data_IF_007501548042
#
_entry.id   IF_007501548042
#
_cell.length_a   1.000
_cell.length_b   1.000
_cell.length_c   1.000
_cell.angle_alpha   90.00
_cell.angle_beta   90.00
_cell.angle_gamma   90.00
#
_symmetry.space_group_name_H-M   'P 1'
#
loop_
_entity.id
_entity.type
_entity.pdbx_description
1 polymer ?
#
# COMPACT_ATOMS: atom_id res chain seq x y z
N UNK A 1 -60.38 -9.74 0.38
CA UNK A 1 -61.14 -10.19 1.54
C UNK A 1 -60.66 -11.42 1.71
N UNK A 2 -60.41 -11.91 3.03
CA UNK A 2 -60.17 -13.16 3.47
C UNK A 2 -59.55 -14.58 3.37
N UNK A 3 -57.79 -14.25 3.88
CA UNK A 3 -57.47 -15.21 4.96
C UNK A 3 -58.34 -16.73 5.12
N UNK A 4 -57.41 -17.73 4.85
CA UNK A 4 -56.95 -18.43 5.88
C UNK A 4 -55.90 -19.65 5.65
N UNK A 5 -55.30 -20.44 6.63
CA UNK A 5 -54.15 -20.24 7.00
C UNK A 5 -53.54 -21.80 6.73
N UNK A 6 -52.29 -21.75 6.28
CA UNK A 6 -51.19 -22.99 6.33
C UNK A 6 -50.07 -23.47 7.73
N UNK A 7 -50.42 -23.89 8.61
CA UNK A 7 -49.94 -24.86 9.62
C UNK A 7 -48.09 -24.77 9.69
N UNK A 8 -48.33 -25.11 11.19
CA UNK A 8 -46.82 -25.21 11.72
C UNK A 8 -46.06 -26.14 11.27
N UNK A 9 -44.76 -26.10 11.33
CA UNK A 9 -43.52 -27.24 11.85
C UNK A 9 -43.16 -27.24 12.42
N UNK A 10 -43.06 -27.94 13.27
CA UNK A 10 -42.08 -27.85 14.69
C UNK A 10 -40.58 -28.58 13.85
N UNK A 11 -39.96 -27.72 14.52
CA UNK A 11 -38.28 -27.52 14.48
C UNK A 11 -37.69 -28.42 15.98
N UNK A 12 -37.25 -29.56 15.81
CA UNK A 12 -36.42 -30.29 17.06
C UNK A 12 -34.82 -29.79 17.47
N UNK A 13 -34.75 -29.78 18.82
CA UNK A 13 -34.13 -29.05 20.01
C UNK A 13 -32.55 -30.61 19.81
N UNK A 14 -31.59 -29.90 19.14
CA UNK A 14 -30.26 -30.58 19.53
C UNK A 14 -29.72 -30.29 20.95
N UNK A 15 -29.83 -31.31 21.63
CA UNK A 15 -29.22 -31.45 22.91
C UNK A 15 -27.42 -31.29 22.83
N UNK A 16 -26.67 -30.57 24.08
CA UNK A 16 -25.47 -30.61 24.47
C UNK A 16 -25.42 -31.80 25.17
N UNK A 17 -24.06 -32.60 25.04
CA UNK A 17 -23.42 -33.83 26.01
C UNK A 17 -22.19 -33.12 26.10
N UNK A 18 -21.95 -33.32 28.11
CA UNK A 18 -20.58 -32.97 28.37
C UNK A 18 -19.94 -34.32 28.47
N UNK A 19 -18.78 -34.36 28.66
CA UNK A 19 -18.02 -36.15 29.19
C UNK A 19 -16.24 -35.35 29.70
N UNK A 20 -16.18 -35.22 30.44
CA UNK A 20 -15.38 -35.62 31.44
C UNK A 20 -14.57 -36.73 31.52
N UNK A 21 -13.07 -36.38 31.67
CA UNK A 21 -12.09 -38.23 32.17
C UNK A 21 -10.88 -37.49 32.15
N UNK A 22 -10.08 -36.68 33.32
CA UNK A 22 -9.50 -37.81 34.14
C UNK A 22 -8.21 -38.36 33.77
N UNK A 23 -7.21 -38.60 34.02
CA UNK A 23 -5.90 -39.46 34.33
C UNK A 23 -5.93 -40.42 34.70
N UNK A 24 -4.55 -40.62 33.70
CA UNK A 24 -3.68 -41.59 34.61
C UNK A 24 -2.36 -41.66 33.93
N UNK A 25 -1.02 -41.82 34.97
CA UNK A 25 0.30 -42.14 34.63
C UNK A 25 0.77 -43.44 34.15
N UNK A 26 2.20 -43.46 34.03
CA UNK A 26 3.30 -44.52 33.66
C UNK A 26 3.38 -45.02 32.59
N UNK A 27 4.55 -45.55 32.16
CA UNK A 27 6.24 -45.70 32.65
C UNK A 27 7.12 -45.62 31.49
N UNK A 28 8.34 -45.24 31.78
CA UNK A 28 10.05 -45.86 32.21
C UNK A 28 10.39 -46.21 30.73
N UNK A 29 11.67 -45.22 30.47
CA UNK A 29 13.30 -45.86 30.89
C UNK A 29 14.07 -44.93 30.11
N UNK A 30 14.95 -44.21 31.17
CA UNK A 30 16.11 -44.42 31.64
C UNK A 30 17.33 -44.78 30.30
N UNK A 31 18.38 -44.04 30.70
CA UNK A 31 19.18 -43.41 31.28
C UNK A 31 20.25 -41.92 30.29
N UNK A 32 21.20 -41.48 30.68
CA UNK A 32 22.15 -41.11 32.38
C UNK A 32 22.47 -39.60 32.35
N UNK A 33 22.66 -39.61 33.25
CA UNK A 33 24.01 -38.35 34.33
C UNK A 33 24.56 -36.96 33.39
N UNK A 34 25.08 -36.19 33.98
CA UNK A 34 25.40 -35.48 35.05
C UNK A 34 25.01 -34.00 35.42
N UNK A 35 24.69 -33.16 35.91
CA UNK A 35 25.39 -33.13 37.60
C UNK A 35 26.34 -31.71 37.26
N UNK A 36 25.13 -30.88 38.10
CA UNK A 36 25.91 -29.79 38.59
C UNK A 36 24.82 -29.19 39.53
N UNK A 37 23.97 -28.73 40.77
CA UNK A 37 24.05 -27.45 41.11
C UNK A 37 24.70 -27.58 42.22
N UNK A 38 24.92 -26.20 42.95
CA UNK A 38 25.27 -25.70 44.32
C UNK A 38 24.32 -24.53 44.71
N UNK A 39 24.00 -25.15 46.18
CA UNK A 39 23.08 -23.62 46.36
C UNK A 39 23.38 -22.51 47.04
N UNK A 40 22.84 -21.01 46.78
CA UNK A 40 22.29 -20.79 47.91
C UNK A 40 22.71 -19.97 49.31
N UNK A 41 23.53 -18.51 49.72
CA UNK A 41 22.02 -17.88 50.02
C UNK A 41 21.67 -16.63 50.43
N UNK A 42 19.64 -16.28 50.43
CA UNK A 42 19.46 -15.56 50.63
C UNK A 42 19.84 -13.96 51.97
N UNK A 43 20.19 -13.04 51.55
CA UNK A 43 19.92 -12.15 52.46
C UNK A 43 19.21 -10.98 52.40
N UNK A 44 18.74 -10.37 53.02
CA UNK A 44 17.26 -9.38 52.78
C UNK A 44 18.75 -7.93 53.42
N UNK A 45 18.69 -6.97 53.09
CA UNK A 45 18.27 -5.26 53.35
C UNK A 45 18.30 -4.24 51.74
N UNK A 46 17.35 -3.30 52.28
CA UNK A 46 17.23 -2.30 50.91
C UNK A 46 17.98 -1.12 51.03
N UNK A 47 18.57 -0.63 49.61
CA UNK A 47 19.30 0.45 49.40
C UNK A 47 18.79 0.61 47.74
N UNK A 48 18.53 1.89 47.16
CA UNK A 48 18.37 2.63 46.07
C UNK A 48 19.51 2.59 44.88
N UNK A 49 19.22 2.09 43.91
CA UNK A 49 19.82 3.02 42.76
C UNK A 49 19.09 1.88 41.45
N UNK A 50 17.84 2.87 41.00
CA UNK A 50 17.85 2.23 39.11
C UNK A 50 18.37 2.63 38.27
N UNK A 51 19.39 2.36 38.13
CA UNK A 51 20.27 2.39 36.76
C UNK A 51 19.28 1.58 35.56
N UNK A 52 18.76 2.99 34.25
CA UNK A 52 18.45 2.45 33.44
C UNK A 52 19.10 1.25 32.51
N UNK A 53 18.73 0.14 32.82
CA UNK A 53 19.56 -1.08 31.83
C UNK A 53 19.31 -1.27 30.12
N UNK A 54 20.20 -0.39 29.63
CA UNK A 54 19.91 -0.07 28.23
C UNK A 54 19.57 -1.79 27.56
N UNK A 55 18.65 -2.17 27.30
CA UNK A 55 18.19 -3.17 26.67
C UNK A 55 19.13 -3.05 25.09
N UNK A 56 20.35 -3.38 24.05
CA UNK A 56 20.85 -3.81 23.51
C UNK A 56 19.60 -4.52 22.52
N UNK A 57 18.66 -4.45 21.86
CA UNK A 57 17.77 -5.28 20.86
C UNK A 57 19.18 -5.41 19.80
N UNK A 58 19.58 -6.85 19.73
CA UNK A 58 20.16 -7.54 18.94
C UNK A 58 19.30 -7.77 17.83
N UNK A 59 18.68 -7.64 16.23
CA UNK A 59 18.53 -8.39 15.40
C UNK A 59 18.91 -9.22 14.36
N UNK A 60 18.96 -10.53 15.11
CA UNK A 60 19.00 -11.64 13.61
C UNK A 60 18.17 -11.26 12.52
N UNK A 61 18.85 -11.34 11.48
CA UNK A 61 18.43 -11.45 10.04
C UNK A 61 18.49 -12.63 9.45
N UNK A 62 18.31 -13.61 8.92
CA UNK A 62 18.68 -14.70 8.52
C UNK A 62 18.86 -13.94 6.73
N UNK A 63 20.53 -13.57 6.68
CA UNK A 63 20.77 -12.90 5.61
C UNK A 63 21.47 -11.58 5.96
N UNK A 64 22.46 -11.03 4.89
CA UNK A 64 23.21 -9.99 4.82
C UNK A 64 21.91 -8.57 4.80
N UNK A 65 21.46 -8.18 5.84
CA UNK A 65 20.23 -6.95 5.72
C UNK A 65 21.27 -5.58 6.03
N UNK A 66 21.68 -4.33 5.07
CA UNK A 66 22.40 -3.62 5.35
C UNK A 66 21.42 -2.25 5.22
N UNK A 67 20.06 -2.87 4.66
CA UNK A 67 18.77 -1.74 4.86
C UNK A 67 17.47 -2.10 6.26
N UNK A 68 18.30 -2.81 6.99
CA UNK A 68 17.21 -2.98 8.30
C UNK A 68 17.16 -1.69 8.85
N UNK A 69 17.60 -0.18 9.07
CA UNK A 69 17.28 0.92 9.52
C UNK A 69 16.30 1.40 8.47
N UNK A 70 16.35 1.26 7.20
CA UNK A 70 15.47 1.64 5.79
C UNK A 70 14.05 0.96 6.13
N UNK A 71 14.04 -0.22 6.41
CA UNK A 71 12.26 -0.82 7.15
C UNK A 71 12.29 -0.74 8.00
N UNK A 72 12.95 -0.08 9.07
CA UNK A 72 12.44 0.53 10.05
C UNK A 72 11.70 2.06 10.17
N UNK A 73 12.18 2.49 9.19
CA UNK A 73 11.93 4.09 8.98
C UNK A 73 10.73 3.87 7.82
N UNK A 74 10.04 2.51 7.70
CA UNK A 74 8.48 2.99 6.61
C UNK A 74 7.79 3.70 7.69
N UNK A 75 6.93 3.92 7.18
CA UNK A 75 5.48 4.58 7.66
C UNK A 75 5.47 3.16 8.55
N UNK A 76 4.90 3.27 10.04
CA UNK A 76 4.52 2.32 11.00
C UNK A 76 2.76 2.21 10.63
N UNK A 77 2.16 3.18 9.50
CA UNK A 77 1.05 3.31 9.05
C UNK A 77 0.66 1.61 8.90
N UNK A 78 0.71 0.59 9.59
CA UNK A 78 -0.01 -0.35 8.93
C UNK A 78 -1.66 -0.57 8.92
N UNK A 79 -1.94 -0.93 8.13
CA UNK A 79 -3.39 -1.50 8.22
C UNK A 79 -3.95 -1.54 9.41
N UNK A 80 -4.34 -1.19 10.13
CA UNK A 80 -5.44 -1.55 11.69
C UNK A 80 -6.31 -2.53 10.83
N UNK A 81 -5.21 -4.29 11.42
CA UNK A 81 -6.18 -5.54 10.98
C UNK A 81 -7.02 -5.47 12.34
N UNK A 82 -8.30 -5.57 12.63
CA UNK A 82 -8.90 -5.45 14.11
C UNK A 82 -8.51 -6.92 14.02
N UNK A 83 -7.70 -7.44 15.39
CA UNK A 83 -7.71 -8.72 15.80
C UNK A 83 -8.27 -8.77 17.15
N UNK A 84 -9.62 -9.27 17.68
CA UNK A 84 -10.02 -9.84 18.62
C UNK A 84 -9.35 -10.28 19.59
N UNK A 85 -8.97 -9.71 20.68
CA UNK A 85 -8.48 -10.52 21.76
C UNK A 85 -8.95 -10.30 23.37
N UNK A 86 -9.27 -11.52 23.78
CA UNK A 86 -10.63 -11.75 24.49
C UNK A 86 -9.54 -11.83 25.51
N UNK A 87 -10.14 -11.12 26.75
CA UNK A 87 -9.42 -11.08 28.01
C UNK A 87 -10.55 -11.01 29.26
N UNK A 88 -10.71 -11.77 29.47
CA UNK A 88 -11.68 -11.84 31.00
C UNK A 88 -12.70 -10.61 30.95
N UNK A 89 -14.06 -11.28 30.44
CA UNK A 89 -15.52 -11.20 30.84
C UNK A 89 -15.55 -9.51 30.55
N UNK A 90 -15.12 -9.09 29.71
CA UNK A 90 -16.19 -7.38 29.81
C UNK A 90 -15.78 -7.31 28.23
N UNK A 91 -16.90 -7.16 27.66
CA UNK A 91 -17.59 -6.74 26.28
C UNK A 91 -17.11 -5.09 26.21
N UNK A 92 -15.71 -4.81 25.75
CA UNK A 92 -15.90 -3.17 25.45
C UNK A 92 -16.02 -2.86 23.90
N UNK A 93 -16.77 -2.16 23.69
CA UNK A 93 -16.76 -1.82 21.87
C UNK A 93 -15.59 -0.94 21.41
N UNK A 94 -15.59 -0.95 20.48
CA UNK A 94 -14.41 -0.27 19.85
C UNK A 94 -13.78 0.70 19.98
N UNK A 95 -12.83 0.82 21.13
CA UNK A 95 -12.21 2.33 21.72
C UNK A 95 -10.48 1.98 20.92
N UNK A 96 -10.58 2.79 19.73
CA UNK A 96 -9.34 3.37 19.47
C UNK A 96 -8.43 4.16 19.84
N UNK A 97 -8.70 3.93 21.24
CA UNK A 97 -7.58 4.74 22.21
C UNK A 97 -6.31 3.66 22.56
N UNK A 98 -5.62 3.35 21.84
CA UNK A 98 -4.14 2.74 21.37
C UNK A 98 -3.05 3.28 22.48
N UNK A 99 -2.71 2.95 23.69
CA UNK A 99 -2.16 4.21 24.39
C UNK A 99 -0.59 3.95 23.91
N UNK A 100 -0.27 4.87 22.59
CA UNK A 100 1.09 4.20 22.30
C UNK A 100 1.64 5.34 23.45
N UNK A 101 2.63 4.28 24.95
CA UNK A 101 3.60 4.40 25.30
C UNK A 101 5.43 4.50 24.73
N UNK A 102 5.42 5.86 23.93
CA UNK A 102 6.87 6.07 23.27
C UNK A 102 7.12 7.38 23.14
N UNK A 103 8.63 7.71 23.47
CA UNK A 103 9.49 8.79 22.77
C UNK A 103 9.36 9.35 21.64
N UNK A 104 8.71 8.55 20.51
CA UNK A 104 8.94 9.14 19.47
C UNK A 104 7.15 9.86 19.39
N UNK A 105 6.63 10.41 19.75
CA UNK A 105 5.42 10.72 19.76
C UNK A 105 5.07 12.36 19.05
N UNK A 106 4.40 12.50 17.98
CA UNK A 106 4.61 14.17 17.53
C UNK A 106 3.67 14.80 17.61
N UNK A 107 2.52 14.02 17.85
CA UNK A 107 1.40 14.60 18.52
C UNK A 107 0.61 13.58 19.15
N UNK A 108 -0.16 14.53 19.93
CA UNK A 108 -1.15 14.06 21.08
C UNK A 108 -2.20 14.16 20.66
N UNK A 109 -2.88 12.35 20.09
CA UNK A 109 -4.24 12.33 19.86
C UNK A 109 -5.76 12.75 20.88
N UNK A 110 -6.40 13.40 20.35
CA UNK A 110 -7.71 13.67 20.95
C UNK A 110 -9.18 13.93 20.17
N UNK A 111 -9.78 12.59 20.45
CA UNK A 111 -11.09 13.11 19.55
C UNK A 111 -11.92 13.91 19.97
N UNK A 112 -12.42 14.59 19.17
CA UNK A 112 -13.63 15.50 19.57
C UNK A 112 -14.53 14.54 19.33
N UNK A 113 -15.86 14.34 19.24
CA UNK A 113 -17.39 14.51 19.52
C UNK A 113 -18.01 15.81 19.12
N UNK A 114 -18.61 16.40 18.30
CA UNK A 114 -19.83 17.30 18.22
C UNK A 114 -20.89 16.97 16.82
N UNK A 115 -21.84 16.26 17.61
CA UNK A 115 -22.75 15.92 16.70
C UNK A 115 -22.27 14.90 15.93
N UNK A 116 -22.40 14.47 14.59
CA UNK A 116 -22.43 13.37 13.40
C UNK A 116 -21.12 13.87 12.78
N UNK A 117 -20.07 14.54 13.04
CA UNK A 117 -18.77 15.04 12.83
C UNK A 117 -17.60 14.60 13.80
N UNK A 118 -16.77 14.03 13.31
CA UNK A 118 -15.48 13.42 13.50
C UNK A 118 -14.27 14.17 13.29
N UNK A 119 -14.36 14.96 14.20
CA UNK A 119 -12.77 15.66 14.09
C UNK A 119 -11.83 15.34 15.19
N UNK A 120 -10.57 15.60 14.42
CA UNK A 120 -9.50 14.47 15.15
C UNK A 120 -8.14 15.93 15.51
N UNK A 121 -7.89 16.19 16.71
CA UNK A 121 -6.66 17.00 17.16
C UNK A 121 -5.55 16.46 16.97
N UNK A 122 -4.49 16.68 16.45
CA UNK A 122 -3.33 16.46 17.36
C UNK A 122 -2.49 17.74 17.43
N UNK A 123 -2.42 17.76 19.33
CA UNK A 123 -1.62 18.87 19.55
C UNK A 123 -0.16 18.12 20.16
N UNK A 124 0.60 19.07 19.75
CA UNK A 124 2.52 19.11 19.70
C UNK A 124 2.70 18.46 21.21
N UNK A 125 3.47 17.31 20.61
CA UNK A 125 4.03 16.67 22.25
C UNK A 125 5.39 17.14 22.66
N UNK A 126 5.14 18.04 23.80
CA UNK A 126 6.20 18.81 24.12
C UNK A 126 7.48 18.55 24.06
N UNK A 127 7.70 17.13 24.90
CA UNK A 127 9.01 16.17 25.42
C UNK A 127 9.01 15.80 24.09
N UNK A 128 8.82 15.65 22.94
CA UNK A 128 9.55 14.71 21.65
C UNK A 128 10.72 15.33 21.90
N UNK A 129 11.67 13.56 21.51
CA UNK A 129 13.26 13.77 21.65
C UNK A 129 13.73 14.41 21.08
N UNK A 130 13.25 14.81 19.49
CA UNK A 130 14.27 15.22 18.96
C UNK A 130 14.06 16.89 18.93
N UNK A 131 13.32 17.62 19.81
CA UNK A 131 13.09 18.81 19.97
C UNK A 131 11.81 19.69 18.78
N UNK A 132 11.35 20.90 19.23
CA UNK A 132 10.37 21.51 17.96
C UNK A 132 11.02 23.05 17.74
N UNK A 133 10.66 23.22 16.61
CA UNK A 133 11.19 24.35 16.14
C UNK A 133 10.46 25.45 16.72
N UNK A 134 10.71 26.61 16.98
CA UNK A 134 10.24 27.63 18.21
C UNK A 134 9.09 28.28 17.14
N UNK A 135 8.61 28.30 15.84
CA UNK A 135 7.86 28.47 15.67
C UNK A 135 6.67 27.35 15.10
N UNK A 136 6.94 26.12 15.31
CA UNK A 136 5.71 24.85 15.57
C UNK A 136 4.83 25.13 16.00
N UNK A 137 3.71 24.39 15.18
CA UNK A 137 2.35 24.44 15.31
C UNK A 137 1.65 24.11 16.42
N UNK A 138 1.33 24.43 17.65
CA UNK A 138 0.45 23.72 18.81
C UNK A 138 -0.63 22.49 18.51
N UNK A 139 -1.47 23.02 17.76
CA UNK A 139 -2.64 21.81 17.40
C UNK A 139 -2.59 21.97 15.70
N UNK A 140 -3.01 20.67 15.03
CA UNK A 140 -3.74 20.28 14.02
C UNK A 140 -4.98 19.67 14.18
N UNK A 141 -5.98 20.72 13.19
CA UNK A 141 -7.16 19.60 13.49
C UNK A 141 -7.42 19.06 12.35
N UNK A 142 -7.37 17.92 12.11
CA UNK A 142 -8.06 17.25 11.13
C UNK A 142 -9.27 17.19 10.56
N UNK A 143 -10.49 17.65 9.68
CA UNK A 143 -11.36 17.42 9.42
C UNK A 143 -11.71 16.80 8.30
N UNK A 144 -13.07 15.44 8.04
CA UNK A 144 -13.15 15.06 7.38
C UNK A 144 -13.96 15.47 6.19
N UNK A 145 -13.67 15.89 5.20
CA UNK A 145 -14.58 16.53 4.03
C UNK A 145 -14.16 15.70 2.49
N UNK A 146 -15.53 14.77 2.68
CA UNK A 146 -15.57 13.84 1.44
C UNK A 146 -15.71 14.38 -0.02
N UNK A 147 -16.28 16.08 -0.25
CA UNK A 147 -16.41 16.43 -1.07
C UNK A 147 -15.57 17.27 -1.79
N UNK A 148 -14.93 16.90 -2.90
CA UNK A 148 -13.54 17.46 -3.10
C UNK A 148 -13.75 19.21 -3.60
N UNK A 149 -14.94 19.33 -4.34
CA UNK A 149 -14.86 20.89 -4.78
C UNK A 149 -14.81 21.38 -3.43
N UNK A 150 -15.52 21.07 -2.21
CA UNK A 150 -16.11 22.05 -0.75
C UNK A 150 -14.42 22.11 -0.27
N UNK A 151 -13.65 21.07 -0.22
CA UNK A 151 -12.16 21.19 0.01
C UNK A 151 -11.23 22.48 -0.99
N UNK A 152 -11.62 22.34 -1.88
CA UNK A 152 -10.89 23.21 -2.83
C UNK A 152 -11.73 25.03 -2.26
N UNK A 153 -12.53 25.18 -2.60
CA UNK A 153 -13.25 26.43 -2.03
C UNK A 153 -12.73 26.67 -0.14
N UNK A 154 -12.94 25.55 0.22
CA UNK A 154 -12.40 26.06 1.79
C UNK A 154 -11.21 26.38 1.86
N UNK A 155 -10.07 26.06 1.15
CA UNK A 155 -8.85 26.40 0.50
C UNK A 155 -8.50 27.92 0.76
N UNK A 156 -9.36 28.17 -1.00
CA UNK A 156 -9.34 29.05 -1.37
C UNK A 156 -9.98 30.71 -0.55
N UNK A 157 -11.15 30.16 0.55
CA UNK A 157 -11.53 30.85 1.67
C UNK A 157 -10.73 30.96 2.51
N UNK A 158 -9.50 30.60 2.77
CA UNK A 158 -9.01 30.19 4.17
C UNK A 158 -9.49 29.44 5.49
N UNK A 159 -10.88 28.57 5.11
CA UNK A 159 -11.17 27.95 6.02
C UNK A 159 -10.31 27.00 6.73
N UNK A 160 -9.42 26.47 5.88
CA UNK A 160 -8.64 25.03 5.59
C UNK A 160 -7.16 25.81 5.66
N UNK A 161 -6.20 25.08 6.28
CA UNK A 161 -4.77 25.71 5.60
C UNK A 161 -4.01 24.63 5.22
N UNK A 162 -4.67 23.33 4.88
CA UNK A 162 -4.33 22.22 4.13
C UNK A 162 -4.92 21.18 3.34
N UNK A 163 -5.09 20.76 2.48
CA UNK A 163 -5.80 19.75 2.03
C UNK A 163 -5.01 18.35 1.49
N UNK A 164 -5.89 17.33 1.11
CA UNK A 164 -5.04 15.60 0.49
C UNK A 164 -4.09 16.40 -0.84
N UNK A 165 -2.87 15.62 -1.25
CA UNK A 165 -2.54 16.07 -1.93
C UNK A 165 -2.27 15.51 -3.79
N UNK A 166 -4.03 14.73 -3.47
CA UNK A 166 -4.33 13.73 -4.53
C UNK A 166 -5.54 14.38 -5.53
N UNK A 167 -5.76 15.51 -4.92
CA UNK A 167 -6.64 15.95 -6.00
C UNK A 167 -6.65 15.83 -7.32
N UNK A 168 -7.83 15.58 -7.98
CA UNK A 168 -8.07 16.30 -9.41
C UNK A 168 -7.13 17.27 -9.90
N UNK A 169 -6.53 17.24 -11.22
CA UNK A 169 -5.41 18.03 -11.50
C UNK A 169 -6.15 19.45 -12.04
N UNK A 170 -7.38 19.54 -12.39
CA UNK A 170 -8.21 20.74 -12.64
C UNK A 170 -8.44 21.80 -11.74
N UNK A 171 -8.89 20.49 -10.40
CA UNK A 171 -8.50 21.18 -8.79
C UNK A 171 -7.55 21.97 -8.66
N UNK A 172 -6.45 21.41 -9.12
CA UNK A 172 -4.91 21.43 -8.30
C UNK A 172 -4.37 22.90 -9.26
N UNK A 173 -5.10 22.91 -10.52
CA UNK A 173 -5.11 24.37 -11.75
C UNK A 173 -5.85 25.75 -10.93
N UNK A 174 -6.83 25.35 -10.24
CA UNK A 174 -7.80 25.85 -10.08
C UNK A 174 -7.41 26.87 -8.84
N UNK A 175 -6.87 26.05 -7.19
CA UNK A 175 -5.82 26.19 -6.58
C UNK A 175 -4.72 27.21 -6.46
N UNK A 176 -4.06 26.85 -7.94
CA UNK A 176 -2.65 27.84 -8.49
C UNK A 176 -3.29 29.15 -8.74
N UNK A 177 -4.28 30.03 -9.41
CA UNK A 177 -5.10 30.63 -9.49
C UNK A 177 -5.43 31.66 -8.06
N UNK A 178 -5.36 31.22 -7.06
CA UNK A 178 -5.85 31.83 -5.50
C UNK A 178 -4.23 32.39 -4.82
N UNK A 179 -4.39 33.59 -4.81
CA UNK A 179 -3.04 34.56 -3.53
C UNK A 179 -3.28 33.44 -2.44
N UNK A 180 -4.59 33.11 -1.87
CA UNK A 180 -4.32 32.51 -0.65
C UNK A 180 -3.54 30.86 -0.10
N UNK A 181 -3.06 30.36 -1.70
CA UNK A 181 -2.92 29.10 -1.59
C UNK A 181 -1.45 28.76 -2.08
N UNK A 182 -0.62 28.16 -1.91
CA UNK A 182 0.64 27.20 -2.28
C UNK A 182 0.73 25.88 -2.43
N UNK A 183 1.02 25.44 -3.87
CA UNK A 183 0.87 24.43 -4.38
C UNK A 183 2.37 23.77 -4.09
N UNK A 184 2.90 23.38 -3.28
CA UNK A 184 4.17 22.21 -3.09
C UNK A 184 4.09 20.98 -4.30
N UNK A 185 4.76 21.02 -4.91
CA UNK A 185 5.20 19.59 -5.60
C UNK A 185 6.55 18.87 -5.56
N UNK A 186 6.51 17.96 -5.89
CA UNK A 186 7.15 16.83 -5.17
C UNK A 186 7.06 15.69 -6.50
N UNK A 187 8.17 14.88 -6.40
CA UNK A 187 7.97 13.25 -7.45
C UNK A 187 7.16 12.35 -6.05
N UNK A 188 6.37 11.61 -6.00
CA UNK A 188 6.17 10.94 -5.40
C UNK A 188 6.75 9.27 -5.98
N UNK A 189 7.08 8.63 -4.90
CA UNK A 189 7.89 7.23 -4.97
C UNK A 189 6.61 6.10 -4.73
N UNK A 190 5.42 6.50 -6.54
CA UNK A 190 4.06 6.12 -6.28
C UNK A 190 4.04 5.69 -8.02
N UNK A 191 3.58 4.33 -8.53
CA UNK A 191 3.43 4.37 -9.85
C UNK A 191 2.35 4.08 -10.09
N UNK A 192 1.43 4.06 -11.26
CA UNK A 192 0.34 4.06 -11.54
C UNK A 192 0.60 3.07 -12.73
N UNK A 193 0.09 1.61 -12.77
CA UNK A 193 0.09 0.49 -13.53
C UNK A 193 -1.21 -0.12 -13.55
N UNK A 194 -1.21 -0.52 -14.82
CA UNK A 194 -2.27 -1.77 -14.05
C UNK A 194 -1.73 -3.58 -14.11
N UNK A 195 -1.65 -3.85 -12.51
CA UNK A 195 -1.83 -5.51 -12.38
C UNK A 195 -2.55 -6.43 -12.86
N UNK A 196 -1.93 -7.23 -13.62
CA UNK A 196 -2.14 -8.31 -14.61
C UNK A 196 -1.87 -9.77 -13.59
N UNK A 197 -2.88 -10.74 -13.80
CA UNK A 197 -2.76 -11.96 -13.47
C UNK A 197 -2.13 -12.54 -14.43
N UNK A 198 -0.83 -12.76 -14.17
CA UNK A 198 0.07 -13.68 -15.52
C UNK A 198 -0.17 -15.10 -15.31
N UNK A 199 -0.78 -15.63 -14.01
CA UNK A 199 -1.28 -17.14 -13.62
C UNK A 199 -2.28 -17.66 -14.31
N UNK A 200 -3.03 -16.42 -15.00
CA UNK A 200 -4.77 -16.96 -15.63
C UNK A 200 -4.19 -17.20 -17.36
N UNK A 201 -5.35 -17.94 -17.70
CA UNK A 201 -5.78 -18.19 -19.27
C UNK A 201 -5.31 -16.78 -20.11
N UNK A 202 -4.96 -16.78 -21.41
CA UNK A 202 -4.45 -15.68 -22.04
C UNK A 202 -3.49 -14.48 -21.16
N UNK A 203 -4.16 -14.35 -20.16
CA UNK A 203 -2.93 -13.45 -18.98
C UNK A 203 -1.33 -13.66 -18.94
N UNK A 204 -1.72 -15.54 -19.18
CA UNK A 204 -0.06 -16.09 -18.85
C UNK A 204 0.71 -16.46 -20.53
N UNK A 205 0.37 -15.79 -21.89
CA UNK A 205 0.71 -15.53 -22.85
C UNK A 205 1.44 -14.04 -23.01
N UNK A 206 2.70 -14.13 -23.33
CA UNK A 206 3.42 -12.90 -23.65
C UNK A 206 2.92 -12.13 -24.66
N UNK A 207 2.34 -12.72 -25.27
CA UNK A 207 1.92 -11.77 -26.57
C UNK A 207 0.48 -11.38 -26.32
N UNK A 208 -0.36 -12.05 -25.60
CA UNK A 208 -2.19 -11.30 -25.68
C UNK A 208 -1.46 -10.50 -24.32
N UNK A 209 -0.43 -10.09 -23.55
CA UNK A 209 -0.49 -9.04 -22.63
C UNK A 209 0.59 -7.69 -23.33
N UNK A 210 1.04 -8.33 -24.45
CA UNK A 210 1.69 -7.24 -25.17
C UNK A 210 0.73 -6.53 -26.05
N UNK A 211 -0.06 -7.37 -26.61
CA UNK A 211 -1.22 -6.44 -27.58
C UNK A 211 -2.41 -6.05 -26.64
N UNK A 212 -2.28 -6.29 -25.48
CA UNK A 212 -3.51 -4.94 -24.09
C UNK A 212 -2.00 -3.92 -23.87
N UNK A 213 -0.96 -4.27 -24.03
CA UNK A 213 -0.02 -3.26 -23.83
C UNK A 213 0.18 -2.13 -25.14
N UNK A 214 0.29 -2.39 -26.48
CA UNK A 214 0.17 -1.75 -27.24
C UNK A 214 -1.23 -1.02 -27.60
N UNK A 215 -2.55 -1.60 -26.70
CA UNK A 215 -3.72 -0.90 -26.87
C UNK A 215 -3.86 0.41 -26.12
N UNK A 216 -3.25 0.60 -24.89
CA UNK A 216 -3.23 1.50 -23.96
C UNK A 216 -3.12 2.31 -24.65
N UNK A 217 -3.82 3.59 -24.60
CA UNK A 217 -3.21 5.17 -25.08
C UNK A 217 -2.64 5.99 -24.17
N UNK A 218 -1.46 5.71 -23.95
CA UNK A 218 -0.53 6.38 -22.61
C UNK A 218 -0.69 7.80 -22.95
N UNK A 219 -0.35 8.46 -23.91
CA UNK A 219 -0.59 10.04 -24.08
C UNK A 219 -1.94 10.78 -24.10
N UNK A 220 -2.48 9.57 -24.47
CA UNK A 220 -4.38 10.56 -24.12
C UNK A 220 -3.99 10.23 -22.70
N UNK A 221 -4.20 9.40 -21.56
CA UNK A 221 -4.38 9.34 -20.87
C UNK A 221 -3.77 10.31 -20.19
N UNK A 222 -2.23 10.82 -20.00
CA UNK A 222 -1.15 11.19 -19.43
C UNK A 222 -1.61 13.27 -19.74
N UNK A 223 -1.96 13.35 -21.05
CA UNK A 223 -2.20 14.50 -21.66
C UNK A 223 -3.76 15.24 -21.51
N UNK A 224 -4.58 14.42 -22.35
CA UNK A 224 -6.05 14.69 -21.88
C UNK A 224 -6.91 14.41 -20.89
N UNK A 225 -6.26 13.05 -19.93
CA UNK A 225 -6.91 12.68 -18.60
C UNK A 225 -6.37 13.84 -17.72
N UNK A 226 -5.13 13.59 -16.89
CA UNK A 226 -4.34 14.10 -16.43
C UNK A 226 -3.50 14.98 -16.58
N UNK A 227 -3.87 16.31 -18.13
CA UNK A 227 -3.48 17.23 -18.17
C UNK A 227 -1.87 17.43 -18.56
N UNK A 228 -0.85 16.67 -18.45
CA UNK A 228 0.40 16.96 -18.46
C UNK A 228 0.90 16.64 -17.03
N UNK A 229 -0.22 16.39 -16.17
CA UNK A 229 0.07 16.70 -14.32
C UNK A 229 1.68 15.60 -13.91
N UNK A 230 1.66 14.27 -14.67
CA UNK A 230 2.81 13.68 -14.45
C UNK A 230 3.62 13.01 -15.75
N UNK A 231 4.60 12.62 -15.12
CA UNK A 231 5.97 12.05 -16.04
C UNK A 231 5.73 9.92 -16.46
N UNK A 232 6.01 10.31 -17.66
CA UNK A 232 5.43 8.50 -17.79
C UNK A 232 6.44 8.04 -17.71
N UNK A 233 6.25 6.39 -16.95
CA UNK A 233 7.11 6.02 -16.45
C UNK A 233 6.72 4.20 -16.89
N UNK A 234 7.01 3.55 -18.03
CA UNK A 234 7.21 2.39 -18.18
C UNK A 234 8.25 1.57 -17.49
N UNK A 235 8.22 1.77 -16.37
CA UNK A 235 8.88 0.64 -15.22
C UNK A 235 8.17 0.32 -13.85
N UNK A 236 8.26 -0.79 -13.65
CA UNK A 236 7.29 -0.93 -11.98
C UNK A 236 8.11 -0.24 -11.29
N UNK A 237 9.56 0.52 -11.44
CA UNK A 237 10.28 1.03 -9.75
C UNK A 237 9.66 2.58 -10.37
N UNK A 238 9.95 3.43 -9.68
CA UNK A 238 9.99 4.75 -9.95
C UNK A 238 10.96 5.50 -10.14
N UNK A 239 11.07 5.98 -11.30
CA UNK A 239 11.69 7.02 -12.49
C UNK A 239 13.12 7.47 -11.13
N UNK A 240 12.81 8.21 -10.18
CA UNK A 240 13.69 8.97 -8.78
C UNK A 240 13.96 7.43 -7.71
N UNK A 241 14.29 6.22 -8.06
CA UNK A 241 14.30 5.15 -7.41
C UNK A 241 15.98 4.62 -8.06
N UNK A 242 16.71 4.16 -7.26
CA UNK A 242 18.04 3.83 -7.26
C UNK A 242 17.44 2.46 -8.06
N UNK A 243 18.18 1.91 -9.42
CA UNK A 243 18.29 0.53 -9.76
C UNK A 243 17.33 0.78 -10.77
N UNK A 244 15.70 1.54 -10.92
CA UNK A 244 15.41 1.84 -11.97
C UNK A 244 15.98 2.34 -13.36
N UNK A 245 15.81 1.30 -14.68
CA UNK A 245 16.19 1.98 -15.93
C UNK A 245 15.81 3.11 -16.59
N UNK A 246 17.28 3.44 -16.86
CA UNK A 246 17.16 4.80 -17.43
C UNK A 246 16.52 5.19 -18.84
N UNK A 247 17.00 4.15 -19.38
CA UNK A 247 16.54 4.20 -20.95
C UNK A 247 15.52 3.29 -21.76
N UNK A 248 14.53 2.61 -20.34
CA UNK A 248 13.46 1.88 -20.96
C UNK A 248 12.20 2.59 -21.74
N UNK A 249 12.33 2.51 -22.50
CA UNK A 249 11.26 2.89 -23.56
C UNK A 249 10.12 2.26 -23.10
N UNK A 250 9.76 0.89 -23.12
CA UNK A 250 7.96 0.70 -22.45
C UNK A 250 7.21 0.63 -23.74
N UNK A 251 6.30 0.47 -23.95
CA UNK A 251 4.92 0.48 -24.54
C UNK A 251 4.54 2.04 -25.18
N UNK A 252 4.56 1.34 -26.93
CA UNK A 252 3.23 2.89 -27.46
C UNK A 252 2.05 2.57 -27.57
N UNK A 253 1.49 3.71 -27.48
CA UNK A 253 0.17 3.21 -28.39
C UNK A 253 0.02 2.58 -29.67
N UNK A 254 0.20 1.75 -29.97
CA UNK A 254 0.08 1.30 -31.35
C UNK A 254 -0.69 -0.26 -31.94
N UNK A 255 -2.13 0.01 -32.54
CA UNK A 255 -2.81 -0.88 -32.61
C UNK A 255 -2.28 -2.04 -33.63
N UNK A 256 -1.96 -1.84 -34.42
CA UNK A 256 -0.98 -2.44 -35.18
C UNK A 256 0.09 -3.27 -34.84
N UNK A 257 1.04 -2.94 -34.00
CA UNK A 257 1.93 -3.80 -33.07
C UNK A 257 0.48 -4.70 -32.27
N UNK A 258 -0.36 -4.43 -31.90
CA UNK A 258 -1.20 -5.17 -31.25
C UNK A 258 -1.70 -5.95 -31.89
N UNK A 259 -2.48 -5.93 -32.69
CA UNK A 259 -3.17 -7.34 -34.00
C UNK A 259 -2.01 -7.72 -34.05
N UNK A 260 -0.39 -7.65 -34.16
CA UNK A 260 0.60 -8.41 -35.02
C UNK A 260 0.98 -9.49 -33.81
N UNK A 261 0.66 -8.82 -32.24
CA UNK A 261 1.24 -9.57 -31.15
C UNK A 261 0.39 -10.62 -30.86
N UNK A 262 -1.21 -9.81 -30.84
CA UNK A 262 -3.15 -10.93 -30.79
C UNK A 262 -2.56 -12.40 -31.85
N UNK A 263 -2.00 -11.73 -32.63
CA UNK A 263 -2.37 -13.00 -34.28
C UNK A 263 -1.13 -14.44 -33.87
N UNK A 264 -0.26 -13.77 -32.55
CA UNK A 264 0.47 -14.66 -31.85
C UNK A 264 0.10 -16.14 -30.94
N UNK A 265 -1.53 -15.08 -30.67
CA UNK A 265 -2.04 -15.95 -29.77
C UNK A 265 -3.03 -17.18 -29.98
N UNK A 266 -2.46 -18.61 -29.69
CA UNK A 266 -3.47 -19.67 -29.75
C UNK A 266 -4.75 -20.17 -29.06
N UNK A 267 -4.27 -19.13 -27.80
CA UNK A 267 -5.78 -19.74 -27.23
C UNK A 267 -6.33 -19.08 -27.70
N UNK A 268 -8.09 -19.50 -27.45
CA UNK A 268 -9.42 -19.35 -27.60
C UNK A 268 -9.81 -17.35 -27.06
N UNK A 269 -10.01 -16.27 -27.99
CA UNK A 269 -10.07 -15.56 -26.86
C UNK A 269 -11.39 -15.59 -26.08
N UNK A 270 -11.49 -15.17 -24.83
CA UNK A 270 -12.46 -14.59 -24.23
C UNK A 270 -12.83 -13.74 -23.31
N UNK A 271 -14.09 -12.64 -23.19
CA UNK A 271 -14.05 -11.72 -22.27
C UNK A 271 -12.88 -12.23 -21.43
N UNK A 272 -12.36 -10.46 -20.96
CA UNK A 272 -11.46 -10.58 -19.88
C UNK A 272 -11.58 -9.62 -18.71
N UNK A 273 -11.50 -9.54 -17.37
CA UNK A 273 -12.00 -8.59 -16.61
C UNK A 273 -10.94 -7.53 -16.16
N UNK A 274 -11.38 -6.10 -15.87
CA UNK A 274 -10.30 -5.14 -15.33
C UNK A 274 -11.71 -4.40 -13.90
N UNK A 275 -10.94 -5.02 -12.67
CA UNK A 275 -11.41 -4.46 -11.56
C UNK A 275 -10.83 -3.36 -11.24
N UNK A 276 -11.73 -2.11 -11.40
CA UNK A 276 -11.63 -0.86 -10.95
C UNK A 276 -11.97 -0.64 -9.66
N UNK A 277 -11.61 0.60 -9.16
CA UNK A 277 -11.37 0.89 -7.75
C UNK A 277 -12.89 2.45 -7.86
N UNK A 278 -13.95 1.81 -6.72
CA UNK A 278 -14.75 3.12 -6.59
C UNK A 278 -14.40 3.72 -5.68
N UNK A 279 -14.91 5.20 -6.38
CA UNK A 279 -14.69 6.42 -5.71
C UNK A 279 -13.22 7.16 -6.56
N UNK A 280 -12.29 6.41 -7.09
CA UNK A 280 -11.06 6.66 -7.79
C UNK A 280 -11.13 6.62 -9.11
N UNK A 281 -11.84 7.77 -10.35
CA UNK A 281 -12.04 8.13 -11.55
C UNK A 281 -10.46 7.89 -12.47
N UNK A 282 -9.83 7.57 -11.82
CA UNK A 282 -8.53 7.38 -12.84
C UNK A 282 -8.04 6.16 -13.25
N UNK A 283 -9.11 5.21 -12.31
CA UNK A 283 -8.65 3.84 -12.61
C UNK A 283 -9.79 3.35 -13.70
N UNK A 284 -10.93 3.53 -13.56
CA UNK A 284 -11.98 3.81 -14.01
C UNK A 284 -11.79 4.47 -15.97
N UNK A 285 -11.20 5.47 -15.75
CA UNK A 285 -10.82 6.21 -17.08
C UNK A 285 -9.90 5.72 -17.73
N UNK A 286 -8.79 5.06 -16.70
CA UNK A 286 -7.22 4.02 -17.55
C UNK A 286 -8.24 2.71 -17.63
N UNK A 287 -9.24 2.16 -17.66
CA UNK A 287 -9.83 1.19 -17.91
C UNK A 287 -10.50 1.23 -19.10
N UNK A 288 -11.47 1.94 -19.22
CA UNK A 288 -12.34 2.33 -20.00
C UNK A 288 -11.78 2.65 -21.17
N UNK A 289 -10.34 3.77 -21.34
CA UNK A 289 -8.94 3.83 -22.24
C UNK A 289 -8.77 2.46 -22.64
N UNK A 290 -8.40 1.32 -21.86
CA UNK A 290 -7.95 0.05 -22.37
C UNK A 290 -9.32 -0.75 -23.10
N UNK A 291 -10.25 -0.47 -22.66
CA UNK A 291 -11.29 -1.46 -23.19
C UNK A 291 -11.79 -0.75 -24.69
N UNK A 292 -11.65 0.75 -25.07
CA UNK A 292 -11.46 1.30 -26.00
C UNK A 292 -10.35 0.39 -26.91
N UNK A 293 -9.40 0.79 -26.54
CA UNK A 293 -7.83 0.04 -27.47
C UNK A 293 -8.36 -1.58 -27.67
N UNK A 294 -8.67 -1.89 -26.78
CA UNK A 294 -8.76 -3.58 -27.23
C UNK A 294 -9.71 -4.23 -28.11
N UNK A 295 -11.34 -3.36 -27.66
CA UNK A 295 -12.02 -3.36 -28.53
C UNK A 295 -11.68 -3.24 -30.01
N UNK A 296 -10.86 -2.04 -30.79
CA UNK A 296 -10.17 -1.73 -31.73
C UNK A 296 -9.51 -3.11 -32.24
N UNK A 297 -9.24 -4.04 -31.30
CA UNK A 297 -8.13 -5.41 -32.13
C UNK A 297 -8.60 -6.45 -31.84
N UNK A 298 -10.29 -6.19 -31.40
CA UNK A 298 -10.94 -7.35 -31.48
C UNK A 298 -11.20 -8.44 -29.66
N UNK A 299 -10.24 -7.15 -29.40
CA UNK A 299 -10.75 -7.79 -27.46
C UNK A 299 -11.89 -7.57 -26.82
N UNK A 300 -13.08 -8.42 -26.07
CA UNK A 300 -13.79 -8.02 -25.07
C UNK A 300 -13.26 -8.04 -24.02
N UNK A 301 -13.31 -6.26 -23.09
CA UNK A 301 -13.17 -6.26 -21.94
C UNK A 301 -14.55 -6.08 -21.07
N UNK A 302 -14.57 -6.74 -19.21
CA UNK A 302 -15.97 -6.02 -18.90
C UNK A 302 -15.42 -5.66 -17.74
N UNK A 303 -15.92 -4.06 -17.59
CA UNK A 303 -15.31 -3.49 -15.97
C UNK A 303 -15.99 -3.70 -15.37
N UNK A 304 -15.18 -3.83 -13.89
CA UNK A 304 -16.25 -3.91 -12.46
C UNK A 304 -15.61 -3.13 -11.82
N UNK A 305 -16.58 -2.08 -10.96
CA UNK A 305 -16.19 -1.25 -9.88
C UNK A 305 -16.56 -1.92 -8.58
N UNK A 306 -15.02 -1.99 -7.59
CA UNK A 306 -15.56 -2.18 -6.24
C UNK A 306 -15.13 -1.33 -5.54
N UNK A 307 -15.35 -1.37 -4.61
CA UNK A 307 -14.64 -0.36 -3.30
C UNK A 307 -13.28 -1.68 -2.92
N UNK A 308 -12.42 -0.48 -2.54
CA UNK A 308 -10.96 -1.54 -2.50
C UNK A 308 -10.87 -2.41 -1.91
N UNK A 309 -11.22 -2.34 -0.20
CA UNK A 309 -11.04 -3.95 0.27
C UNK A 309 -11.55 -4.97 -0.48
N UNK A 310 -12.21 -4.96 -1.14
CA UNK A 310 -13.48 -5.86 -2.02
C UNK A 310 -12.47 -6.20 -3.19
N UNK A 311 -11.77 -5.05 -3.75
CA UNK A 311 -10.62 -5.74 -4.68
C UNK A 311 -9.66 -6.22 -4.09
N UNK A 312 -8.99 -5.37 -3.28
CA UNK A 312 -7.63 -5.80 -2.72
C UNK A 312 -7.93 -7.84 -2.31
N UNK A 313 -9.16 -8.13 -1.15
CA UNK A 313 -9.26 -9.19 -0.97
C UNK A 313 -9.20 -10.33 -2.50
N UNK A 314 -9.62 -9.62 -3.29
CA UNK A 314 -10.07 -10.48 -4.55
C UNK A 314 -8.65 -10.76 -5.32
N UNK A 315 -7.79 -9.74 -4.99
CA UNK A 315 -6.54 -9.42 -5.82
C UNK A 315 -5.50 -10.71 -5.02
N UNK A 316 -5.70 -10.89 -3.51
CA UNK A 316 -5.34 -12.04 -2.77
C UNK A 316 -5.30 -13.57 -3.27
N UNK A 317 -6.75 -13.61 -3.74
CA UNK A 317 -7.25 -14.69 -3.71
C UNK A 317 -7.15 -15.21 -5.30
N UNK A 318 -6.49 -16.46 -5.37
CA UNK A 318 -6.01 -16.83 -7.08
C UNK A 318 -7.17 -16.81 -8.24
N UNK A 319 -8.09 -17.58 -7.67
CA UNK A 319 -9.35 -18.07 -8.83
C UNK A 319 -10.32 -16.78 -8.51
N UNK A 320 -10.37 -15.63 -7.65
CA UNK A 320 -11.04 -14.89 -7.18
C UNK A 320 -10.69 -13.59 -7.83
N UNK A 321 -9.50 -13.28 -7.83
CA UNK A 321 -9.00 -12.12 -9.24
C UNK A 321 -9.25 -12.12 -10.17
N UNK A 322 -9.39 -10.38 -10.58
CA UNK A 322 -9.46 -10.49 -11.65
C UNK A 322 -8.23 -10.03 -12.61
N UNK A 323 -8.93 -10.49 -14.02
CA UNK A 323 -7.60 -10.46 -14.74
C UNK A 323 -6.55 -9.16 -15.26
N UNK A 324 -7.28 -8.06 -14.83
CA UNK A 324 -6.42 -6.74 -14.63
C UNK A 324 -7.02 -6.33 -13.26
N UNK A 325 -5.93 -4.92 -12.97
CA UNK A 325 -6.57 -3.89 -11.89
C UNK A 325 -5.78 -3.02 -11.66
N UNK A 326 -6.28 -1.79 -12.47
CA UNK A 326 -5.78 -0.21 -12.76
C UNK A 326 -5.48 0.27 -10.94
N UNK A 327 -4.21 0.64 -10.67
CA UNK A 327 -4.03 0.72 -9.20
C UNK A 327 -2.79 1.71 -8.85
N UNK A 328 -2.35 1.80 -8.21
CA UNK A 328 -1.22 2.51 -7.50
C UNK A 328 -0.09 2.04 -6.05
N UNK A 329 0.90 1.26 -6.93
CA UNK A 329 1.96 0.58 -5.82
C UNK A 329 3.14 2.06 -5.25
N UNK A 330 2.68 2.43 -3.57
CA UNK A 330 3.21 3.57 -2.94
C UNK A 330 4.54 2.95 -2.34
N UNK A 331 5.78 3.29 -1.96
CA UNK A 331 7.11 2.82 -1.58
C UNK A 331 6.53 2.93 0.12
N UNK A 332 7.05 1.12 0.52
CA UNK A 332 6.69 1.77 2.01
C UNK A 332 8.59 2.08 2.66
N UNK A 333 9.20 1.55 1.57
CA UNK A 333 10.58 1.23 1.99
C UNK A 333 11.38 1.81 0.66
N UNK A 334 12.70 2.74 0.78
CA UNK A 334 13.47 2.91 -0.37
C UNK A 334 14.39 2.12 -0.95
N UNK A 335 13.56 0.95 -1.50
CA UNK A 335 14.38 -0.34 -1.84
C UNK A 335 14.08 -0.57 -3.50
N UNK A 336 14.39 -1.02 -4.15
CA UNK A 336 13.36 -2.09 -5.44
C UNK A 336 12.86 -3.03 -5.29
N UNK A 337 13.16 -3.87 -4.25
CA UNK A 337 13.03 -5.23 -3.71
C UNK A 337 11.32 -4.11 -3.29
N UNK A 338 11.14 -3.59 -2.79
CA UNK A 338 9.57 -2.84 -2.80
C UNK A 338 8.68 -2.63 -3.83
N UNK A 339 9.18 -2.38 -4.79
CA UNK A 339 8.32 -2.51 -6.05
C UNK A 339 8.46 -4.44 -6.79
N UNK A 340 10.26 -4.47 -7.80
CA UNK A 340 10.15 -5.45 -8.83
C UNK A 340 9.94 -6.79 -8.10
N UNK A 341 10.99 -6.65 -6.74
CA UNK A 341 11.28 -7.56 -5.69
C UNK A 341 9.72 -8.80 -5.41
N UNK A 342 9.44 -7.38 -4.95
CA UNK A 342 7.62 -8.17 -3.57
C UNK A 342 6.57 -8.18 -4.66
N UNK A 343 6.60 -7.53 -5.77
CA UNK A 343 5.40 -6.95 -6.59
C UNK A 343 5.48 -9.03 -7.40
N UNK A 344 6.60 -9.13 -7.95
CA UNK A 344 6.77 -10.06 -9.20
C UNK A 344 7.54 -11.27 -8.43
N UNK A 345 8.49 -11.56 -7.69
CA UNK A 345 9.01 -12.34 -6.67
C UNK A 345 7.86 -13.52 -6.54
N UNK A 346 8.48 -14.80 -6.85
CA UNK A 346 7.05 -15.89 -6.69
C UNK A 346 6.97 -16.06 -5.13
N UNK A 347 7.99 -15.78 -4.00
CA UNK A 347 8.03 -16.58 -2.98
C UNK A 347 6.91 -15.93 -2.30
N UNK A 348 6.68 -14.29 -2.88
CA UNK A 348 5.50 -12.96 -2.80
C UNK A 348 4.21 -13.48 -3.05
N UNK A 349 3.82 -14.62 -3.94
CA UNK A 349 2.55 -14.74 -4.23
C UNK A 349 1.34 -14.95 -3.15
N UNK A 350 0.59 -14.29 -3.49
CA UNK A 350 -0.71 -14.33 -2.46
C UNK A 350 -0.64 -13.33 -1.10
N UNK A 351 0.49 -12.25 -1.24
CA UNK A 351 0.52 -11.80 -0.36
C UNK A 351 1.00 -10.18 -0.83
N UNK A 352 2.15 -9.99 -1.30
CA UNK A 352 2.53 -8.63 -2.33
C UNK A 352 2.79 -8.87 -3.76
N UNK A 353 3.11 -10.21 -4.21
CA UNK A 353 2.75 -10.31 -5.55
C UNK A 353 0.73 -11.02 -5.77
N UNK A 354 0.22 -10.07 -6.32
CA UNK A 354 -1.09 -9.87 -6.37
C UNK A 354 -1.06 -10.48 -8.17
N UNK A 355 0.13 -10.27 -8.91
CA UNK A 355 0.10 -10.92 -9.91
C UNK A 355 0.21 -11.95 -10.62
N UNK A 356 0.29 -13.02 -9.24
CA UNK A 356 0.88 -14.91 -9.61
C UNK A 356 1.63 -14.64 -10.90
N UNK A 357 3.25 -14.02 -10.76
CA UNK A 357 3.88 -14.33 -11.94
C UNK A 357 4.90 -15.09 -11.53
N UNK A 358 5.16 -16.06 -12.20
CA UNK A 358 5.86 -17.00 -11.99
C UNK A 358 7.24 -17.30 -12.46
N UNK A 359 8.56 -16.47 -12.52
CA UNK A 359 9.72 -16.78 -13.54
C UNK A 359 11.54 -16.96 -12.81
N UNK A 360 11.28 -18.28 -12.93
CA UNK A 360 12.88 -18.79 -12.45
C UNK A 360 13.44 -17.89 -12.56
N UNK A 361 14.20 -16.78 -13.49
CA UNK A 361 15.29 -16.17 -14.04
C UNK A 361 15.13 -14.90 -13.26
N UNK A 362 14.05 -14.28 -13.24
CA UNK A 362 13.10 -13.04 -12.32
C UNK A 362 13.72 -13.56 -11.19
N UNK A 363 13.08 -14.96 -10.11
CA UNK A 363 13.40 -15.35 -9.26
C UNK A 363 15.22 -14.97 -8.56
N UNK A 364 15.65 -15.89 -9.26
CA UNK A 364 16.62 -15.71 -9.61
C UNK A 364 17.49 -14.49 -8.74
N UNK A 365 17.55 -12.92 -10.00
CA UNK A 365 17.78 -12.17 -10.06
C UNK A 365 17.09 -11.32 -8.43
N UNK A 366 16.34 -11.28 -8.30
CA UNK A 366 15.63 -11.13 -7.06
C UNK A 366 16.13 -11.37 -5.42
N UNK A 367 16.28 -12.66 -5.87
CA UNK A 367 17.19 -13.66 -4.91
C UNK A 367 18.71 -13.12 -4.81
N UNK A 368 19.49 -13.22 -5.56
CA UNK A 368 20.50 -12.34 -5.45
C UNK A 368 21.11 -11.35 -5.07
N UNK A 369 20.08 -10.39 -5.16
CA UNK A 369 20.02 -9.02 -4.78
C UNK A 369 19.69 -8.82 -3.48
N UNK A 370 18.81 -9.82 -3.16
CA UNK A 370 18.11 -9.95 -1.20
C UNK A 370 19.27 -10.59 -0.56
N UNK A 371 20.39 -11.41 -1.60
CA UNK A 371 21.40 -12.28 -0.70
C UNK A 371 22.97 -11.22 -0.66
N UNK A 372 22.55 -10.36 -1.46
CA UNK A 372 23.61 -9.47 -1.30
C UNK A 372 23.70 -7.86 -0.66
N UNK A 373 25.18 -7.56 0.01
CA UNK A 373 25.25 -6.22 0.67
C UNK A 373 25.99 -5.43 -0.44
N UNK A 374 26.66 -5.82 -2.10
CA UNK A 374 26.70 -4.82 -2.36
C UNK A 374 25.53 -4.33 -3.32
N UNK A 375 25.24 -3.22 -3.29
CA UNK A 375 24.41 -1.84 -3.99
C UNK A 375 24.24 -1.70 -5.57
N UNK A 376 25.93 -1.62 -5.75
CA UNK A 376 26.09 -1.46 -7.01
C UNK A 376 25.30 -3.04 -8.16
N UNK A 377 25.73 -4.23 -7.47
CA UNK A 377 25.51 -5.91 -7.79
C UNK A 377 23.36 -5.88 -7.53
N UNK A 378 22.92 -4.84 -6.58
CA UNK A 378 21.67 -4.85 -6.27
C UNK A 378 21.13 -4.05 -7.37
N UNK A 379 21.90 -2.79 -7.99
CA UNK A 379 21.20 -1.95 -8.79
C UNK A 379 20.88 -2.89 -9.96
N UNK A 380 22.29 -3.83 -10.36
CA UNK A 380 22.12 -4.64 -11.76
C UNK A 380 21.08 -5.49 -11.56
N UNK A 381 20.76 -6.50 -11.05
CA UNK A 381 19.93 -6.90 -10.70
C UNK A 381 18.27 -6.52 -10.69
N UNK A 382 18.55 -5.57 -10.03
CA UNK A 382 16.80 -5.28 -9.88
C UNK A 382 16.38 -4.34 -11.43
N UNK A 383 17.93 -3.82 -12.34
CA UNK A 383 17.54 -3.13 -13.61
C UNK A 383 16.95 -4.26 -14.38
N UNK A 384 17.52 -4.86 -15.06
CA UNK A 384 16.98 -6.32 -15.38
C UNK A 384 16.02 -7.25 -15.19
N UNK A 385 15.45 -7.14 -13.70
CA UNK A 385 14.27 -7.66 -13.58
C UNK A 385 13.48 -6.83 -14.00
N UNK A 386 13.43 -5.25 -13.65
CA UNK A 386 12.55 -4.28 -13.97
C UNK A 386 12.18 -4.23 -15.45
N UNK A 387 13.43 -4.33 -16.35
CA UNK A 387 13.36 -4.32 -17.94
C UNK A 387 12.62 -5.44 -18.07
N UNK A 388 13.04 -6.63 -17.82
CA UNK A 388 12.19 -8.31 -17.90
C UNK A 388 10.85 -8.10 -17.50
N UNK A 389 10.30 -7.70 -16.50
CA UNK A 389 9.10 -7.31 -16.10
C UNK A 389 8.13 -6.45 -17.19
N UNK A 390 8.72 -5.41 -17.77
CA UNK A 390 8.34 -4.39 -19.03
C UNK A 390 7.99 -5.11 -19.87
N UNK A 391 9.21 -5.60 -20.43
CA UNK A 391 9.52 -6.36 -22.05
C UNK A 391 8.12 -7.63 -21.99
N UNK A 392 8.22 -8.09 -21.00
CA UNK A 392 7.45 -9.41 -21.02
C UNK A 392 5.59 -8.51 -20.82
N UNK A 393 5.73 -7.35 -20.24
CA UNK A 393 4.13 -7.07 -20.26
C UNK A 393 3.71 -7.68 -19.21
N UNK A 394 4.42 -8.15 -18.09
CA UNK A 394 4.34 -8.27 -16.76
C UNK A 394 3.04 -7.67 -16.43
N UNK A 395 2.88 -6.41 -16.33
CA UNK A 395 1.97 -5.10 -15.78
C UNK A 395 2.25 -4.11 -17.21
N UNK A 396 1.05 -3.20 -16.86
CA UNK A 396 0.97 -2.23 -17.72
C UNK A 396 1.23 -0.77 -17.15
N UNK A 397 2.85 -0.56 -17.16
CA UNK A 397 3.07 0.39 -16.11
C UNK A 397 2.54 2.01 -17.08
N UNK A 398 2.27 2.59 -16.37
CA UNK A 398 2.09 3.86 -17.19
C UNK A 398 2.61 5.46 -16.75
N UNK A 399 2.89 5.96 -15.67
CA UNK A 399 2.99 7.24 -14.71
C UNK A 399 3.42 6.84 -13.33
N UNK A 400 4.94 7.97 -13.17
CA UNK A 400 5.03 8.19 -11.88
C UNK A 400 4.75 9.45 -11.34
N UNK A 401 3.59 9.09 -10.20
CA UNK A 401 2.69 10.15 -9.42
C UNK A 401 3.32 11.73 -8.96
N UNK A 402 3.23 12.68 -9.64
CA UNK A 402 3.26 13.86 -8.65
C UNK A 402 2.09 13.72 -7.49
N UNK A 403 3.38 14.38 -6.67
CA UNK A 403 2.23 14.93 -5.28
C UNK A 403 2.24 16.58 -5.27
N UNK A 404 1.07 16.93 -5.31
CA UNK A 404 0.63 18.54 -4.98
C UNK A 404 -0.07 18.36 -4.13
N UNK A 405 0.87 19.17 -2.97
CA UNK A 405 0.35 19.67 -1.62
C UNK A 405 -0.09 21.09 -1.63
N UNK A 406 -1.46 21.19 -1.31
CA UNK A 406 -2.00 22.44 -1.47
C UNK A 406 -2.41 22.76 0.39
N UNK A 407 -1.44 23.93 0.60
CA UNK A 407 -1.24 24.87 2.00
C UNK A 407 -1.64 25.84 1.44
N UNK A 408 -2.00 26.63 2.72
CA UNK A 408 -2.75 28.37 2.74
C UNK A 408 -0.84 28.92 2.73
N UNK A 409 -0.72 29.84 1.76
CA UNK A 409 0.40 30.56 1.38
C UNK A 409 0.69 31.03 2.59
N UNK A 410 0.37 31.47 4.18
CA UNK A 410 1.13 31.80 4.94
C UNK A 410 1.32 30.49 5.96
N UNK A 411 1.42 29.44 5.33
CA UNK A 411 2.27 27.97 5.90
C UNK A 411 3.38 28.22 5.24
N UNK A 412 4.27 27.63 6.26
CA UNK A 412 5.68 27.33 6.30
C UNK A 412 6.39 25.98 6.58
N UNK A 413 7.74 25.56 5.91
CA UNK A 413 8.09 24.91 6.27
C UNK A 413 7.91 23.09 6.11
N UNK A 414 6.59 23.20 5.57
CA UNK A 414 5.86 21.88 5.02
C UNK A 414 7.31 20.83 4.28
N UNK A 415 7.61 19.16 5.00
CA UNK A 415 8.44 18.92 4.02
C UNK A 415 7.81 17.63 3.18
N UNK A 416 7.81 17.34 2.42
CA UNK A 416 7.02 16.03 1.85
C UNK A 416 8.54 14.96 1.75
N UNK A 417 7.67 13.53 2.43
CA UNK A 417 8.69 12.51 2.35
C UNK A 417 7.68 11.68 1.20
N UNK A 418 8.80 11.73 0.36
CA UNK A 418 8.66 10.33 -1.02
C UNK A 418 7.73 9.18 -0.78
N UNK A 419 7.93 8.48 0.56
CA UNK A 419 7.83 7.66 1.09
C UNK A 419 6.39 7.59 1.80
N UNK A 420 5.69 6.45 1.18
CA UNK A 420 4.12 7.04 1.52
C UNK A 420 3.06 7.96 1.41
N UNK A 421 4.17 9.04 0.62
CA UNK A 421 3.41 10.77 0.73
C UNK A 421 3.21 11.49 1.67
N UNK A 422 4.67 11.07 2.98
CA UNK A 422 3.98 11.44 4.26
C UNK A 422 4.55 13.38 4.36
N UNK A 423 3.82 13.67 4.85
CA UNK A 423 4.20 15.21 5.26
C UNK A 423 4.87 15.06 6.91
N UNK A 424 6.19 16.22 6.81
CA UNK A 424 6.66 16.15 7.95
C UNK A 424 6.15 17.91 8.83
N UNK A 425 4.98 17.01 9.15
CA UNK A 425 4.33 18.54 10.04
C UNK A 425 5.32 19.24 10.95
N UNK A 426 6.38 18.32 11.44
CA UNK A 426 7.18 19.16 12.80
C UNK A 426 7.81 20.70 12.53
N UNK A 427 8.09 20.48 11.50
CA UNK A 427 8.72 22.14 10.71
C UNK A 427 7.34 22.96 10.29
N UNK A 428 6.56 22.82 10.19
CA UNK A 428 5.30 23.53 9.92
C UNK A 428 4.98 24.28 10.71
N UNK A 429 5.07 25.40 10.25
CA UNK A 429 4.94 27.24 11.03
C UNK A 429 4.08 27.90 9.99
N UNK A 430 3.53 29.03 10.91
CA UNK A 430 2.64 30.40 9.83
C UNK A 430 3.87 31.67 10.27
N UNK A 431 4.18 32.00 8.36
CA UNK A 431 4.61 33.17 8.37
C UNK A 431 4.97 34.29 9.28
#
# INVERSE_FOLDING_TARGET
>A
MDLQPAQRRKIPRRRRVHRRRRDLQHRADAGDEEGRRIAVPAHHRPGQHQGARQVHRRVHAQGAVRHLPVHRAGNPGGQFQAGEEEREGRRLGPGLAGQERGQHRLLQAQALRSGDRLRRRALRFKEHFAGWPAKAFDEIEFRTVLETNTRVQGMIKGDFQGTDGYLPFDQILRLKESKNVQILEAESMRVFYFNIHNGRSLMNDVHFRRALAYAFDYDGFIKDILKGAVARNPSPNPNNLWGAPKDLKGFTYDLEKAKAELAQVKEPLRPITIGTLAGFSETEQAAALLQNGAKKIGIEIKIESAPWPVVQSRMQDRDKNYDMVPLWKSTYYVDPNNWVGELYGSRYIGTRNSTYAKDAELDQWIDEALATNDQEKRRVLYEKAATKVTEQAMGIFVYNTKWYGPYAANVGGIRFSPIGSGQDMRWAYFK
#
